data_IF_516092138214
#
_entry.id   IF_516092138214
#
_cell.length_a   1.000
_cell.length_b   1.000
_cell.length_c   1.000
_cell.angle_alpha   90.00
_cell.angle_beta   90.00
_cell.angle_gamma   90.00
#
_symmetry.space_group_name_H-M   'P 1'
#
loop_
_entity.id
_entity.type
_entity.pdbx_description
1 polymer ?
#
# COMPACT_ATOMS: atom_id res chain seq x y z
N UNK A 1 -41.87 8.41 25.98
CA UNK A 1 -41.05 8.86 25.62
C UNK A 1 -39.68 8.24 25.40
N UNK A 2 -39.30 8.02 24.21
CA UNK A 2 -38.13 7.00 23.71
C UNK A 2 -36.83 7.90 24.06
N UNK A 3 -35.60 7.44 24.56
CA UNK A 3 -34.56 8.15 25.05
C UNK A 3 -33.68 7.70 23.93
N UNK A 4 -33.38 9.07 23.33
CA UNK A 4 -32.90 8.99 22.20
C UNK A 4 -31.90 9.04 22.37
N UNK A 5 -30.84 9.15 23.08
CA UNK A 5 -29.38 8.87 23.79
C UNK A 5 -29.32 7.67 23.58
N UNK A 6 -29.57 6.76 24.04
CA UNK A 6 -29.66 4.96 24.34
C UNK A 6 -29.62 4.60 22.77
N UNK A 7 -30.67 5.02 21.60
CA UNK A 7 -31.02 5.04 20.37
C UNK A 7 -29.58 5.28 19.78
N UNK A 8 -28.98 6.23 19.72
CA UNK A 8 -27.96 7.12 19.17
C UNK A 8 -26.68 6.54 19.47
N UNK A 9 -26.28 5.90 20.79
CA UNK A 9 -25.12 5.24 21.22
C UNK A 9 -25.81 3.43 20.82
N UNK A 10 -26.61 3.42 20.54
CA UNK A 10 -26.88 1.53 19.86
C UNK A 10 -26.67 2.08 18.59
N UNK A 11 -26.69 2.77 17.70
CA UNK A 11 -26.76 2.99 16.31
C UNK A 11 -25.08 3.24 16.42
N UNK A 12 -24.52 4.56 17.27
CA UNK A 12 -23.21 4.24 17.05
C UNK A 12 -21.95 2.87 17.14
N UNK A 13 -22.70 2.27 18.25
CA UNK A 13 -22.06 0.55 18.57
C UNK A 13 -22.30 -0.09 16.95
N UNK A 14 -23.15 -0.33 16.56
CA UNK A 14 -23.68 -0.73 15.25
C UNK A 14 -22.79 -0.28 14.17
N UNK A 15 -22.52 1.17 14.17
CA UNK A 15 -21.72 1.78 12.76
C UNK A 15 -20.41 1.40 13.01
N UNK A 16 -19.77 0.85 13.71
CA UNK A 16 -18.67 0.22 14.31
C UNK A 16 -18.18 -0.77 13.76
N UNK A 17 -19.31 -1.65 14.25
CA UNK A 17 -19.72 -3.10 13.45
C UNK A 17 -19.57 -3.12 12.08
N UNK A 18 -20.03 -1.98 11.66
CA UNK A 18 -19.83 -1.86 9.53
C UNK A 18 -18.86 -1.66 9.00
N UNK A 19 -17.69 -1.81 9.66
CA UNK A 19 -16.13 -1.55 8.92
C UNK A 19 -15.90 -2.42 7.98
N UNK A 20 -17.10 -3.41 7.40
CA UNK A 20 -17.06 -4.22 6.80
C UNK A 20 -17.25 -4.36 5.02
N UNK A 21 -17.31 -3.06 4.31
CA UNK A 21 -17.53 -2.96 3.19
C UNK A 21 -18.90 -3.07 2.38
N UNK A 22 -19.95 -3.42 3.33
CA UNK A 22 -21.35 -3.39 2.64
C UNK A 22 -21.65 -2.01 2.38
N UNK A 23 -21.55 -2.02 0.76
CA UNK A 23 -22.24 -0.59 0.22
C UNK A 23 -24.05 -0.44 0.55
N UNK A 24 -24.51 -1.88 0.45
CA UNK A 24 -26.11 -1.50 0.66
C UNK A 24 -26.67 -1.03 2.20
N UNK A 25 -25.73 -1.66 2.84
CA UNK A 25 -26.19 -1.48 4.62
C UNK A 25 -25.85 0.12 4.46
N UNK A 26 -24.70 0.57 3.88
CA UNK A 26 -24.43 1.71 3.75
C UNK A 26 -25.19 3.11 3.28
N UNK A 27 -25.91 2.71 2.41
CA UNK A 27 -27.00 3.48 1.59
C UNK A 27 -28.12 3.23 2.52
N UNK A 28 -28.46 2.44 3.58
CA UNK A 28 -29.69 2.43 4.00
C UNK A 28 -29.31 3.04 5.25
N UNK A 29 -28.43 3.01 6.22
CA UNK A 29 -28.07 4.09 7.03
C UNK A 29 -28.48 5.36 6.83
N UNK A 30 -27.76 5.71 5.39
CA UNK A 30 -27.37 7.11 5.10
C UNK A 30 -28.96 7.22 4.70
N UNK A 31 -29.70 6.68 3.75
CA UNK A 31 -31.03 7.27 3.94
C UNK A 31 -32.24 7.14 4.84
N UNK A 32 -31.66 7.09 6.72
CA UNK A 32 -32.22 6.62 7.60
C UNK A 32 -31.72 7.90 8.54
N UNK A 33 -30.53 8.32 8.12
CA UNK A 33 -29.91 9.40 8.30
C UNK A 33 -30.50 11.20 8.07
N UNK A 34 -30.82 11.11 6.44
CA UNK A 34 -31.37 12.22 6.13
C UNK A 34 -33.08 12.07 6.10
N UNK A 35 -33.45 10.91 6.48
CA UNK A 35 -34.97 11.01 7.16
C UNK A 35 -34.94 12.06 8.29
N UNK A 36 -33.82 11.36 9.38
CA UNK A 36 -33.87 12.32 10.79
C UNK A 36 -33.49 13.45 10.42
N UNK A 37 -32.79 14.16 9.50
CA UNK A 37 -32.32 15.21 8.89
C UNK A 37 -33.82 16.41 8.66
N UNK A 38 -34.76 15.20 8.28
CA UNK A 38 -36.55 16.22 8.39
C UNK A 38 -36.95 16.95 9.57
N UNK A 39 -36.46 16.46 10.38
CA UNK A 39 -37.43 16.14 11.52
C UNK A 39 -37.27 17.33 12.88
N UNK A 40 -36.03 18.13 13.20
CA UNK A 40 -35.83 18.85 14.08
C UNK A 40 -34.90 20.06 13.83
N UNK A 41 -35.56 21.33 14.13
CA UNK A 41 -34.49 22.35 14.08
C UNK A 41 -33.48 23.14 13.20
N UNK A 42 -33.27 23.72 12.03
CA UNK A 42 -32.30 23.72 11.26
C UNK A 42 -30.82 24.25 12.36
N UNK A 43 -31.51 24.84 13.25
CA UNK A 43 -30.13 25.18 14.03
C UNK A 43 -29.79 24.14 14.72
N UNK A 44 -29.68 23.07 14.97
CA UNK A 44 -29.15 22.03 15.74
C UNK A 44 -28.90 20.74 14.09
N UNK A 45 -29.56 20.69 13.50
CA UNK A 45 -29.23 20.28 12.02
C UNK A 45 -28.07 21.06 11.78
N UNK A 46 -27.48 22.13 11.48
CA UNK A 46 -26.19 22.59 11.23
C UNK A 46 -25.22 22.24 12.14
N UNK A 47 -25.85 22.73 13.95
CA UNK A 47 -24.37 22.10 14.35
C UNK A 47 -24.13 20.66 14.38
N UNK A 48 -25.04 19.90 14.09
CA UNK A 48 -24.76 18.47 13.98
C UNK A 48 -23.90 17.96 12.45
N UNK A 49 -24.00 18.53 11.72
CA UNK A 49 -23.40 18.98 10.35
C UNK A 49 -22.01 19.32 10.63
N UNK A 50 -21.89 20.57 11.54
CA UNK A 50 -20.42 21.35 11.23
C UNK A 50 -20.09 20.13 12.65
N UNK A 51 -20.73 19.63 13.68
CA UNK A 51 -19.97 18.62 14.63
C UNK A 51 -19.27 16.98 13.63
N UNK A 52 -20.32 16.87 12.73
CA UNK A 52 -20.09 15.64 11.76
C UNK A 52 -19.13 16.19 11.00
N UNK A 53 -18.84 17.32 10.13
CA UNK A 53 -17.31 17.89 9.38
C UNK A 53 -16.63 17.91 10.59
N UNK A 54 -16.50 18.28 11.32
CA UNK A 54 -15.22 18.56 12.19
C UNK A 54 -14.69 17.09 12.64
N UNK A 55 -15.73 15.99 12.69
CA UNK A 55 -15.11 14.78 13.04
C UNK A 55 -14.61 13.87 11.47
N UNK A 56 -14.72 14.53 10.72
CA UNK A 56 -14.26 13.80 9.35
C UNK A 56 -13.15 14.65 8.58
N UNK A 57 -13.53 15.95 9.69
CA UNK A 57 -12.20 16.33 8.55
C UNK A 57 -11.12 16.29 9.89
N UNK A 58 -10.83 15.74 10.92
CA UNK A 58 -10.10 15.11 11.89
C UNK A 58 -10.25 13.93 11.77
N UNK A 59 -11.06 12.96 11.09
CA UNK A 59 -10.97 11.53 10.73
C UNK A 59 -9.77 11.00 11.37
N UNK A 60 -8.71 11.24 10.08
CA UNK A 60 -7.37 10.59 10.60
C UNK A 60 -6.52 10.79 12.19
N UNK A 61 -6.67 12.15 12.50
CA UNK A 61 -6.10 12.41 13.86
C UNK A 61 -7.03 11.68 14.72
N UNK A 62 -8.10 11.33 14.91
CA UNK A 62 -8.94 11.04 15.87
C UNK A 62 -8.57 9.19 15.73
N UNK A 63 -8.74 8.48 14.29
CA UNK A 63 -7.83 7.48 14.56
C UNK A 63 -6.58 7.08 15.00
N UNK A 64 -5.47 7.40 14.55
CA UNK A 64 -4.27 7.81 15.26
C UNK A 64 -4.21 8.37 16.54
N UNK A 65 -4.94 8.77 17.08
CA UNK A 65 -5.09 8.85 18.67
C UNK A 65 -5.44 7.82 19.07
N UNK A 66 -6.78 7.17 18.94
CA UNK A 66 -6.98 5.89 19.35
C UNK A 66 -5.82 4.60 19.06
N UNK A 67 -4.96 4.37 18.45
CA UNK A 67 -3.83 3.57 17.80
C UNK A 67 -3.00 4.16 18.88
N UNK A 68 -2.39 5.03 19.17
CA UNK A 68 -1.53 5.53 20.25
C UNK A 68 -1.91 5.30 21.83
N UNK A 69 -3.02 5.10 21.93
CA UNK A 69 -3.38 5.07 23.42
C UNK A 69 -3.95 3.63 23.39
N UNK A 70 -4.50 2.87 22.69
CA UNK A 70 -4.40 1.26 22.38
C UNK A 70 -3.06 0.80 22.45
N UNK A 71 -2.04 1.29 21.78
CA UNK A 71 -0.36 0.98 22.03
C UNK A 71 0.71 1.70 22.91
N UNK A 72 -0.04 2.12 24.26
CA UNK A 72 0.80 2.04 25.35
C UNK A 72 1.32 3.54 24.92
N UNK A 73 0.98 4.49 24.16
CA UNK A 73 2.10 5.56 23.91
C UNK A 73 2.95 5.30 22.45
N UNK A 74 3.00 4.12 22.08
CA UNK A 74 3.13 4.23 20.55
C UNK A 74 2.77 4.37 19.59
N UNK A 75 2.82 4.32 18.59
CA UNK A 75 2.10 3.58 17.28
C UNK A 75 2.42 2.42 16.28
N UNK A 76 1.20 2.03 16.05
CA UNK A 76 1.47 0.61 15.45
C UNK A 76 2.29 1.11 13.84
N UNK A 77 2.14 -0.12 13.26
CA UNK A 77 2.88 0.13 11.90
C UNK A 77 2.08 0.84 11.32
N UNK A 78 0.33 0.51 10.92
CA UNK A 78 -0.98 1.27 10.69
C UNK A 78 -0.73 2.66 11.29
N UNK A 79 -0.95 3.23 12.50
CA UNK A 79 -1.30 3.91 12.66
C UNK A 79 0.09 4.90 12.04
N UNK A 80 0.87 4.92 11.90
CA UNK A 80 2.12 5.24 11.49
C UNK A 80 2.01 5.63 10.18
N UNK A 81 1.71 4.31 9.32
CA UNK A 81 1.67 4.50 8.05
C UNK A 81 0.66 5.76 7.43
N UNK A 82 -0.64 6.72 8.26
CA UNK A 82 -1.35 7.10 8.07
C UNK A 82 -1.54 8.57 8.09
N UNK A 83 0.01 8.66 8.40
CA UNK A 83 0.56 10.47 7.78
C UNK A 83 1.76 10.10 7.71
N UNK A 84 2.48 9.60 7.04
CA UNK A 84 3.60 9.00 6.79
C UNK A 84 3.58 9.32 5.46
N UNK A 85 4.22 10.60 4.46
CA UNK A 85 4.18 10.76 3.02
C UNK A 85 4.81 9.36 2.37
N UNK A 86 4.26 8.93 1.18
CA UNK A 86 4.16 7.32 0.69
C UNK A 86 5.86 7.37 0.01
N UNK A 87 6.38 8.38 0.00
CA UNK A 87 8.13 8.35 -0.11
C UNK A 87 9.01 7.80 0.95
N UNK A 88 8.64 7.47 2.29
CA UNK A 88 8.77 6.75 3.62
C UNK A 88 8.11 5.36 4.21
N UNK A 89 7.41 5.10 2.76
CA UNK A 89 6.38 3.97 3.65
C UNK A 89 7.65 2.77 3.52
N UNK A 90 8.98 2.32 2.64
CA UNK A 90 9.92 1.39 3.18
C UNK A 90 10.67 1.93 4.86
N UNK A 91 10.39 3.47 5.13
CA UNK A 91 11.30 3.61 6.40
C UNK A 91 10.44 3.23 7.08
N UNK A 92 9.08 3.08 7.56
CA UNK A 92 8.27 2.92 8.60
C UNK A 92 8.14 1.27 8.54
N UNK A 93 8.04 0.63 7.37
CA UNK A 93 8.12 -0.81 7.24
C UNK A 93 9.74 -1.20 8.15
N UNK A 94 10.46 -0.84 7.78
CA UNK A 94 11.97 -1.05 8.60
C UNK A 94 12.06 -0.90 9.99
N UNK A 95 11.48 0.30 10.63
CA UNK A 95 10.79 0.36 12.28
C UNK A 95 10.21 -0.69 12.41
N UNK A 96 9.16 -1.42 12.48
CA UNK A 96 8.55 -2.23 12.69
C UNK A 96 8.53 -4.21 12.39
N UNK A 97 9.62 -3.89 11.24
CA UNK A 97 9.73 -5.38 10.62
C UNK A 97 9.59 -6.32 11.33
N UNK A 98 10.81 -6.19 12.73
CA UNK A 98 11.34 -7.05 13.70
C UNK A 98 9.98 -7.19 14.42
N UNK A 99 8.68 -6.94 14.73
CA UNK A 99 7.41 -7.25 15.86
C UNK A 99 6.60 -8.21 14.59
N UNK A 100 6.99 -8.11 13.51
CA UNK A 100 6.02 -8.83 12.67
C UNK A 100 6.24 -10.69 12.80
N UNK A 101 4.92 -11.10 12.62
CA UNK A 101 4.91 -12.34 12.27
C UNK A 101 5.89 -12.73 10.46
N UNK A 102 6.38 -13.61 10.40
CA UNK A 102 6.40 -14.04 9.24
C UNK A 102 5.77 -13.66 7.78
N UNK A 103 4.26 -13.58 8.24
CA UNK A 103 3.31 -13.90 6.77
C UNK A 103 3.50 -12.05 7.01
N UNK A 104 2.84 -11.75 8.12
CA UNK A 104 3.01 -10.34 8.26
C UNK A 104 3.98 -9.15 7.37
N UNK A 105 5.26 -9.93 7.98
CA UNK A 105 6.53 -9.07 7.23
C UNK A 105 6.26 -9.00 5.41
N UNK A 106 6.08 -10.11 4.89
CA UNK A 106 5.87 -10.20 3.34
C UNK A 106 4.75 -9.49 2.84
N UNK A 107 3.78 -9.68 3.55
CA UNK A 107 2.38 -9.07 3.21
C UNK A 107 2.67 -7.57 3.43
N UNK A 108 3.11 -6.93 4.66
CA UNK A 108 3.58 -5.53 4.66
C UNK A 108 4.57 -5.11 3.80
N UNK A 109 5.59 -6.09 3.25
CA UNK A 109 6.90 -5.74 2.86
C UNK A 109 6.07 -5.35 0.92
N UNK A 110 5.15 -6.29 0.63
CA UNK A 110 4.41 -6.08 -0.49
C UNK A 110 3.61 -4.67 -0.65
N UNK A 111 2.72 -4.39 0.24
CA UNK A 111 1.87 -3.25 0.87
C UNK A 111 2.99 -2.06 0.74
N UNK A 112 3.33 -1.94 1.44
CA UNK A 112 4.79 -0.67 1.42
C UNK A 112 5.62 -0.49 0.43
N UNK A 113 6.25 -1.49 -0.39
CA UNK A 113 6.83 -1.05 -1.99
C UNK A 113 5.95 -0.89 -2.65
N UNK A 114 4.57 -1.78 -3.02
CA UNK A 114 3.80 -1.36 -4.23
C UNK A 114 3.01 0.31 -3.87
N UNK A 115 2.84 0.62 -2.93
CA UNK A 115 2.51 1.84 -2.38
C UNK A 115 3.09 3.13 -2.31
N UNK A 116 4.89 2.68 -1.81
CA UNK A 116 5.45 3.61 -2.13
C UNK A 116 5.54 4.38 -3.63
N UNK A 117 5.45 5.48 -2.86
CA UNK A 117 5.66 6.70 -4.68
C UNK A 117 7.53 6.59 -5.07
N UNK A 118 7.64 7.79 -5.63
CA UNK A 118 9.27 7.92 -5.83
C UNK A 118 9.82 8.16 -4.67
N UNK A 119 10.61 7.43 -4.05
CA UNK A 119 11.57 7.32 -3.38
C UNK A 119 13.13 6.71 -3.43
N UNK A 120 14.37 7.55 -2.95
CA UNK A 120 15.17 7.68 -3.02
C UNK A 120 15.83 5.99 -2.00
N UNK A 121 15.19 4.76 -1.89
CA UNK A 121 15.46 3.74 -1.40
C UNK A 121 16.97 2.99 -1.84
N UNK A 122 18.15 2.78 -1.11
CA UNK A 122 19.21 2.50 -1.54
C UNK A 122 18.90 0.72 -2.04
N UNK A 123 19.66 0.35 -2.70
CA UNK A 123 19.33 -0.86 -3.28
C UNK A 123 20.08 -1.82 -2.08
N UNK A 124 20.64 -1.25 -1.33
CA UNK A 124 21.24 -2.48 -0.02
C UNK A 124 20.14 -2.39 1.00
N UNK A 125 19.46 -1.72 0.90
CA UNK A 125 18.04 -1.59 1.75
C UNK A 125 17.02 -2.86 0.99
N UNK A 126 16.88 -2.89 -0.05
CA UNK A 126 15.61 -3.15 -1.22
C UNK A 126 16.49 -5.08 -0.81
N UNK A 127 18.16 -5.20 -1.02
CA UNK A 127 18.47 -6.37 -0.94
C UNK A 127 18.23 -7.04 0.21
N UNK A 128 18.59 -6.66 1.30
CA UNK A 128 18.55 -6.59 2.95
C UNK A 128 17.14 -7.81 3.02
N UNK A 129 16.17 -5.97 2.68
CA UNK A 129 14.59 -7.13 3.29
C UNK A 129 13.85 -7.95 2.36
N UNK A 130 14.60 -7.96 0.46
CA UNK A 130 13.57 -8.96 -0.17
C UNK A 130 14.38 -10.36 0.17
N UNK A 131 15.46 -10.46 0.30
CA UNK A 131 16.23 -11.51 0.92
C UNK A 131 16.16 -12.12 2.02
N UNK A 132 15.39 -11.65 3.00
CA UNK A 132 14.87 -12.35 4.05
C UNK A 132 14.94 -13.43 4.32
N UNK A 133 15.60 -14.56 5.63
CA UNK A 133 15.20 -15.83 5.21
C UNK A 133 14.04 -15.89 6.22
N UNK A 134 12.83 -15.19 6.41
CA UNK A 134 11.60 -15.98 7.20
C UNK A 134 10.83 -16.66 6.47
N UNK A 135 9.68 -17.74 6.71
CA UNK A 135 9.23 -18.46 6.26
C UNK A 135 7.85 -17.52 5.39
N UNK A 136 7.37 -18.41 4.64
CA UNK A 136 6.22 -18.29 4.13
C UNK A 136 6.00 -17.14 3.09
N UNK A 137 7.31 -17.09 2.11
CA UNK A 137 7.95 -15.58 1.48
C UNK A 137 6.52 -15.49 0.34
N UNK A 138 5.60 -17.02 -0.18
CA UNK A 138 5.02 -16.65 -0.91
C UNK A 138 3.81 -15.75 -0.28
N UNK A 139 3.81 -15.43 0.55
CA UNK A 139 3.03 -13.96 0.82
C UNK A 139 3.45 -12.69 0.39
N UNK A 140 4.01 -12.53 -0.06
CA UNK A 140 5.25 -11.12 -0.77
C UNK A 140 4.05 -11.29 -1.87
N UNK A 141 3.56 -12.25 -2.48
CA UNK A 141 2.57 -11.70 -3.84
C UNK A 141 1.20 -12.75 -3.56
N UNK A 142 0.12 -12.05 -3.90
CA UNK A 142 -1.31 -12.42 -4.28
C UNK A 142 -1.19 -13.93 -4.86
N UNK A 143 -2.31 -14.38 -4.86
CA UNK A 143 -2.65 -16.10 -5.22
C UNK A 143 -2.58 -15.81 -6.96
N UNK A 144 -3.10 -14.61 -7.78
CA UNK A 144 -3.17 -14.68 -9.36
C UNK A 144 -1.56 -14.41 -9.92
N UNK A 145 -1.02 -13.50 -8.97
CA UNK A 145 0.70 -13.47 -9.22
C UNK A 145 1.37 -14.46 -9.20
N UNK A 146 1.13 -14.96 -7.66
CA UNK A 146 1.65 -16.72 -7.92
C UNK A 146 1.60 -17.69 -9.31
N UNK A 147 0.11 -17.43 -9.29
CA UNK A 147 -0.21 -18.61 -10.63
C UNK A 147 0.23 -18.14 -11.48
N UNK A 148 0.81 -17.07 -11.81
CA UNK A 148 0.77 -16.13 -12.95
C UNK A 148 2.63 -16.47 -13.03
N UNK A 149 3.31 -16.35 -12.39
CA UNK A 149 4.87 -16.64 -12.01
C UNK A 149 5.30 -17.90 -12.30
N UNK A 150 4.19 -19.09 -11.52
CA UNK A 150 4.29 -20.31 -11.77
C UNK A 150 4.04 -20.91 -13.01
N UNK A 151 3.29 -20.57 -13.75
CA UNK A 151 3.32 -20.64 -15.43
C UNK A 151 4.31 -20.41 -16.20
N UNK A 152 5.08 -19.31 -15.84
CA UNK A 152 6.33 -18.80 -17.22
C UNK A 152 7.13 -20.03 -17.11
N UNK A 153 7.94 -20.14 -18.49
CA UNK A 153 8.74 -20.44 -18.37
C UNK A 153 10.17 -20.58 -17.58
N UNK A 154 10.85 -21.52 -17.81
CA UNK A 154 12.21 -21.77 -16.76
C UNK A 154 13.02 -20.51 -17.02
N UNK A 155 13.07 -20.28 -18.32
CA UNK A 155 13.93 -18.84 -18.62
C UNK A 155 13.17 -17.81 -19.17
N UNK A 156 12.94 -17.06 -18.70
CA UNK A 156 12.70 -15.74 -19.10
C UNK A 156 13.62 -14.45 -19.34
N UNK A 157 13.13 -13.64 -20.19
CA UNK A 157 13.45 -12.30 -20.11
C UNK A 157 13.17 -10.93 -19.48
N UNK A 158 13.55 -10.21 -18.80
CA UNK A 158 13.54 -8.91 -17.86
C UNK A 158 13.77 -8.10 -18.82
N UNK A 159 13.32 -6.69 -18.43
CA UNK A 159 13.66 -5.66 -18.85
C UNK A 159 13.17 -4.42 -17.91
N UNK A 160 14.24 -3.08 -18.70
CA UNK A 160 14.53 -2.75 -17.38
C UNK A 160 14.71 -0.95 -17.90
N UNK A 161 13.76 -0.03 -17.69
CA UNK A 161 14.32 1.36 -18.36
C UNK A 161 14.95 2.27 -17.44
N UNK A 162 16.72 1.87 -17.63
CA UNK A 162 17.37 2.63 -16.49
C UNK A 162 18.18 3.57 -17.48
N UNK A 163 19.34 3.79 -16.56
CA UNK A 163 20.70 4.68 -17.23
C UNK A 163 21.57 3.61 -17.64
N UNK A 164 22.44 3.81 -18.83
CA UNK A 164 23.32 3.33 -19.43
C UNK A 164 24.29 3.03 -18.24
N UNK A 165 25.10 3.55 -17.26
CA UNK A 165 25.64 3.58 -15.80
C UNK A 165 24.89 2.62 -15.05
N UNK A 166 24.36 2.25 -15.10
CA UNK A 166 23.45 0.90 -14.20
C UNK A 166 24.12 -0.35 -14.33
N UNK A 167 25.03 -0.61 -15.38
CA UNK A 167 25.71 -1.58 -16.22
C UNK A 167 26.92 -1.61 -15.21
N UNK A 168 27.47 -0.51 -14.69
CA UNK A 168 28.43 -0.14 -13.88
C UNK A 168 28.35 -0.30 -12.23
N UNK A 169 26.90 0.72 -12.14
CA UNK A 169 26.90 0.74 -10.68
C UNK A 169 25.92 -0.32 -9.85
N UNK A 170 25.43 -1.36 -10.35
CA UNK A 170 25.01 -1.94 -10.50
C UNK A 170 23.08 -2.02 -10.69
N UNK A 171 22.31 -2.69 -10.88
CA UNK A 171 20.63 -2.45 -11.46
C UNK A 171 19.84 -2.09 -10.18
N UNK A 172 19.04 -1.36 -10.19
CA UNK A 172 17.77 -1.31 -9.46
C UNK A 172 16.85 -2.94 -9.28
N UNK A 173 16.43 -3.51 -8.34
CA UNK A 173 15.50 -4.66 -8.15
C UNK A 173 14.85 -4.51 -9.00
N UNK A 174 13.65 -3.37 -9.57
CA UNK A 174 12.39 -3.37 -10.09
C UNK A 174 13.23 -3.77 -12.02
N UNK A 175 12.16 -4.66 -12.29
CA UNK A 175 12.45 -5.51 -13.89
C UNK A 175 10.69 -5.32 -14.02
N UNK A 176 10.55 -5.54 -15.37
CA UNK A 176 9.67 -5.87 -15.98
C UNK A 176 9.32 -6.82 -17.29
N UNK A 177 8.80 -7.91 -17.11
CA UNK A 177 8.76 -8.46 -18.50
C UNK A 177 8.09 -8.49 -19.78
N UNK A 178 7.42 -7.20 -19.78
CA UNK A 178 6.88 -6.08 -20.99
C UNK A 178 8.25 -4.98 -21.59
N UNK A 179 8.82 -5.59 -22.87
CA UNK A 179 9.94 -4.19 -23.38
C UNK A 179 9.01 -2.81 -23.31
N UNK A 180 7.85 -2.72 -23.78
CA UNK A 180 6.90 -1.47 -24.40
C UNK A 180 6.94 -0.83 -22.77
N UNK A 181 6.97 -1.74 -21.24
CA UNK A 181 6.75 -0.97 -20.13
C UNK A 181 8.31 -0.11 -20.10
N UNK A 182 9.60 -1.00 -19.98
CA UNK A 182 10.56 -0.56 -20.16
C UNK A 182 10.90 0.63 -20.77
N UNK A 183 10.27 0.67 -21.57
CA UNK A 183 10.92 1.74 -23.10
C UNK A 183 10.00 2.77 -22.31
N UNK A 184 8.43 2.82 -21.85
CA UNK A 184 8.06 4.30 -21.26
C UNK A 184 8.76 4.56 -19.78
N UNK A 185 9.31 3.87 -18.91
CA UNK A 185 10.35 4.48 -18.18
C UNK A 185 11.63 5.29 -18.86
N UNK A 186 12.10 4.25 -19.89
CA UNK A 186 13.22 5.60 -20.60
C UNK A 186 12.74 6.80 -20.78
N UNK A 187 11.57 7.02 -21.59
CA UNK A 187 10.80 7.92 -22.27
C UNK A 187 11.06 8.81 -20.93
N UNK A 188 10.00 8.83 -20.17
CA UNK A 188 9.66 9.52 -18.67
C UNK A 188 11.54 10.01 -18.06
N UNK A 189 11.84 9.23 -17.74
CA UNK A 189 13.41 9.64 -17.67
C UNK A 189 14.11 10.57 -18.18
N UNK A 190 14.21 10.36 -19.54
CA UNK A 190 14.80 11.22 -20.34
C UNK A 190 14.49 12.76 -20.36
N UNK A 191 13.26 12.79 -19.97
CA UNK A 191 12.69 14.32 -19.62
C UNK A 191 13.53 15.27 -18.02
N UNK A 192 13.43 14.01 -17.18
CA UNK A 192 13.49 14.04 -15.79
C UNK A 192 15.59 14.17 -15.49
N UNK A 193 16.09 13.65 -16.56
CA UNK A 193 18.00 13.81 -16.54
C UNK A 193 18.41 13.54 -17.68
N UNK A 194 19.61 14.15 -17.53
CA UNK A 194 20.71 14.29 -18.75
C UNK A 194 21.38 12.89 -18.26
N UNK A 195 21.37 12.01 -18.06
CA UNK A 195 21.61 10.57 -18.28
C UNK A 195 21.46 10.31 -19.43
N UNK A 196 22.50 9.42 -20.47
CA UNK A 196 21.96 8.53 -21.66
C UNK A 196 20.95 7.35 -20.73
N UNK A 197 19.64 7.23 -21.40
CA UNK A 197 18.53 6.29 -20.52
C UNK A 197 18.49 4.96 -21.71
N UNK A 198 18.35 3.90 -21.52
CA UNK A 198 18.10 2.69 -22.40
C UNK A 198 17.05 1.55 -21.48
N UNK A 199 16.51 1.07 -22.31
CA UNK A 199 16.28 -0.80 -22.35
C UNK A 199 17.36 -1.64 -21.81
N UNK A 200 17.49 -1.80 -20.97
CA UNK A 200 18.33 -2.74 -20.48
C UNK A 200 17.23 -4.31 -20.38
N UNK A 201 17.93 -4.94 -21.16
CA UNK A 201 17.72 -6.94 -21.16
C UNK A 201 18.51 -7.70 -20.54
N UNK A 202 18.11 -8.72 -19.16
CA UNK A 202 18.45 -9.43 -19.24
C UNK A 202 17.56 -10.75 -19.06
N UNK A 203 18.31 -12.26 -19.16
CA UNK A 203 17.52 -13.43 -19.25
C UNK A 203 18.14 -14.20 -18.56
N UNK A 204 17.52 -14.82 -16.95
CA UNK A 204 17.22 -15.07 -15.80
C UNK A 204 16.61 -16.44 -15.66
N UNK A 205 16.75 -16.98 -15.30
CA UNK A 205 15.96 -18.44 -14.44
C UNK A 205 14.66 -17.71 -13.48
N UNK A 206 13.55 -18.40 -13.92
CA UNK A 206 12.22 -18.03 -13.08
C UNK A 206 13.18 -18.54 -11.58
N UNK A 207 13.89 -19.12 -11.17
CA UNK A 207 14.28 -19.87 -9.81
C UNK A 207 14.66 -18.08 -8.85
N UNK A 208 14.79 -17.72 -10.23
CA UNK A 208 15.37 -16.52 -9.15
C UNK A 208 14.99 -15.09 -9.07
N UNK A 209 13.73 -14.79 -9.58
CA UNK A 209 12.75 -14.11 -9.44
C UNK A 209 12.20 -14.65 -8.53
N UNK A 210 12.12 -12.96 -7.15
CA UNK A 210 11.82 -13.12 -6.03
C UNK A 210 10.09 -12.42 -5.94
N UNK A 211 9.67 -11.96 -6.81
CA UNK A 211 8.33 -11.43 -6.15
C UNK A 211 7.95 -11.50 -7.81
N UNK A 212 6.73 -10.95 -8.05
CA UNK A 212 5.65 -10.87 -9.49
C UNK A 212 5.01 -9.91 -9.17
N UNK A 213 4.55 -8.33 -9.28
CA UNK A 213 3.65 -7.78 -8.81
C UNK A 213 2.60 -7.07 -10.21
N UNK A 214 1.64 -7.45 -9.80
CA UNK A 214 0.59 -7.26 -11.17
C UNK A 214 -0.41 -5.78 -10.56
N UNK A 215 -0.07 -5.66 -9.77
CA UNK A 215 -0.94 -4.57 -9.10
C UNK A 215 -0.96 -3.19 -10.31
N UNK A 216 0.22 -3.04 -10.72
CA UNK A 216 0.46 -1.26 -11.22
C UNK A 216 0.05 -1.34 -12.80
N UNK A 217 0.11 -2.68 -13.17
CA UNK A 217 -0.24 -2.95 -14.62
C UNK A 217 1.09 -2.69 -15.46
N UNK A 218 2.14 -3.14 -14.68
CA UNK A 218 3.23 -2.86 -15.29
C UNK A 218 4.17 -4.41 -15.33
N UNK A 219 4.00 -5.07 -15.13
CA UNK A 219 4.11 -6.81 -15.04
C UNK A 219 5.54 -6.78 -14.33
N UNK A 220 5.50 -6.20 -13.04
CA UNK A 220 6.95 -6.21 -12.61
C UNK A 220 7.36 -7.05 -12.03
N UNK A 221 8.91 -7.50 -12.35
CA UNK A 221 9.56 -8.34 -11.65
C UNK A 221 11.03 -8.32 -10.75
N UNK A 222 10.65 -8.34 -9.57
CA UNK A 222 11.65 -8.39 -8.36
C UNK A 222 12.77 -9.31 -8.69
N UNK A 223 14.03 -8.24 -8.96
CA UNK A 223 15.05 -9.28 -9.06
C UNK A 223 16.71 -8.68 -8.61
N UNK A 224 17.10 -9.33 -7.81
CA UNK A 224 17.80 -8.91 -6.89
C UNK A 224 19.71 -8.70 -7.28
N UNK A 225 19.61 -9.50 -8.55
CA UNK A 225 21.32 -9.70 -9.47
C UNK A 225 21.80 -10.75 -8.78
N UNK A 226 22.92 -11.35 -9.63
CA UNK A 226 23.61 -12.54 -9.09
C UNK A 226 24.62 -12.38 -7.80
#
# INVERSE_FOLDING_TARGET
MMDYRVKAKELLEEFEKINSGNTKLKLELQKKLEKLSQFSDKKYFETIANDVSKVLKNADLIVKAIDFIENNGAFSFDGELMGTPKGDYISVFLKHQDSFSDEEYWEKLAYVYIMQDFAHVPYEVYKNIFSSNRSNREKLMNDEDIKFLDNLPETITIYRGGAVNEKRTGFGISWTLSKDIAQQFVDRKKVLSNDQMEVLELTIKKSKVVAYFSERNEEEIIYLGE
#
